data_IF_614340675126
#
_entry.id   IF_614340675126
#
_cell.length_a   1.000
_cell.length_b   1.000
_cell.length_c   1.000
_cell.angle_alpha   90.00
_cell.angle_beta   90.00
_cell.angle_gamma   90.00
#
_symmetry.space_group_name_H-M   'P 1'
#
loop_
_entity.id
_entity.type
_entity.pdbx_description
1 polymer ?
#
# COMPACT_ATOMS: atom_id res chain seq x y z
N UNK A 1 4.43 -5.84 0.41
CA UNK A 1 5.13 -5.08 0.94
C UNK A 1 6.47 -4.28 -0.23
N UNK A 2 7.09 -5.01 -1.02
CA UNK A 2 7.52 -4.68 -2.04
C UNK A 2 7.17 -4.09 -3.46
N UNK A 3 7.67 -3.82 -4.39
CA UNK A 3 7.44 -3.38 -5.96
C UNK A 3 7.00 -4.66 -6.00
N UNK A 4 7.27 -5.84 -6.27
CA UNK A 4 6.78 -6.86 -6.71
C UNK A 4 5.39 -7.42 -6.23
N UNK A 5 4.98 -7.06 -5.36
CA UNK A 5 3.50 -7.24 -4.38
C UNK A 5 2.47 -5.82 -5.13
N UNK A 6 3.53 -4.60 -4.98
CA UNK A 6 2.10 -3.86 -5.95
C UNK A 6 2.03 -4.28 -7.41
N UNK A 7 3.09 -4.23 -7.72
CA UNK A 7 2.54 -4.41 -9.12
C UNK A 7 1.54 -5.74 -9.74
N UNK A 8 2.28 -7.01 -8.85
CA UNK A 8 1.45 -8.25 -8.67
C UNK A 8 -0.45 -8.17 -8.19
N UNK A 9 -0.88 -6.91 -7.21
CA UNK A 9 -2.49 -6.78 -6.91
C UNK A 9 -2.66 -5.50 -8.28
N UNK A 10 -1.97 -5.32 -8.75
CA UNK A 10 -2.14 -3.80 -10.03
C UNK A 10 -2.67 -5.13 -11.01
N UNK A 11 -1.57 -5.99 -11.63
CA UNK A 11 -1.96 -7.00 -12.50
C UNK A 11 -3.17 -7.76 -12.38
N UNK A 12 -3.42 -8.52 -10.98
CA UNK A 12 -4.64 -8.80 -10.17
C UNK A 12 -5.81 -7.97 -10.32
N UNK A 13 -5.80 -6.82 -10.19
CA UNK A 13 -6.94 -6.15 -9.70
C UNK A 13 -7.53 -5.62 -8.28
N UNK A 14 -6.54 -6.42 -7.63
CA UNK A 14 -6.27 -6.11 -6.01
C UNK A 14 -5.79 -4.36 -5.66
N UNK A 15 -6.81 -3.86 -4.99
CA UNK A 15 -6.51 -2.61 -4.25
C UNK A 15 -5.17 -2.93 -3.30
N UNK A 16 -4.27 -2.23 -3.19
CA UNK A 16 -2.98 -1.90 -2.44
C UNK A 16 -2.62 -1.10 -1.50
N UNK A 17 -1.96 -1.35 0.04
CA UNK A 17 -1.89 -0.18 0.29
C UNK A 17 -0.40 -0.64 0.57
N UNK A 18 0.56 0.32 0.74
CA UNK A 18 1.88 0.65 1.17
C UNK A 18 2.03 1.54 2.31
N UNK A 19 2.92 0.75 3.15
CA UNK A 19 2.98 1.38 4.37
C UNK A 19 3.92 2.02 4.56
N UNK A 20 4.12 2.96 5.26
CA UNK A 20 6.09 3.86 5.38
C UNK A 20 6.83 3.09 6.27
N UNK A 21 6.21 2.42 7.47
CA UNK A 21 6.72 1.72 8.66
C UNK A 21 7.42 0.21 7.86
N UNK A 22 7.19 -0.03 6.92
CA UNK A 22 8.23 -0.71 6.23
C UNK A 22 9.58 -0.74 5.83
N UNK A 23 9.70 -1.41 4.92
CA UNK A 23 11.47 -1.35 4.87
C UNK A 23 11.50 -0.60 3.27
N UNK A 24 10.45 -0.04 2.37
CA UNK A 24 10.36 0.69 1.23
C UNK A 24 10.46 2.54 1.46
N UNK A 25 10.72 2.82 0.92
CA UNK A 25 10.24 4.75 0.83
C UNK A 25 8.88 4.62 0.14
N UNK A 26 8.50 5.71 0.74
CA UNK A 26 7.24 6.34 0.11
C UNK A 26 7.59 6.51 -1.54
N UNK A 27 8.12 7.10 -1.65
CA UNK A 27 8.51 7.23 -3.58
C UNK A 27 8.67 5.56 -4.11
N UNK A 28 9.19 4.69 -3.95
CA UNK A 28 8.95 3.37 -4.25
C UNK A 28 7.94 3.07 -3.84
N UNK A 29 6.81 2.95 -3.07
CA UNK A 29 5.57 2.57 -2.83
C UNK A 29 4.89 3.10 -3.78
N UNK A 30 5.04 4.68 -4.43
CA UNK A 30 4.14 5.22 -5.22
C UNK A 30 4.47 4.73 -6.69
N UNK A 31 5.62 4.63 -7.12
CA UNK A 31 6.29 4.23 -8.40
C UNK A 31 6.39 2.90 -8.11
N UNK A 32 5.80 2.04 -7.97
CA UNK A 32 5.22 0.53 -7.95
C UNK A 32 3.90 0.33 -7.89
N UNK A 33 2.50 1.18 -7.39
CA UNK A 33 1.35 1.49 -7.61
C UNK A 33 0.72 1.35 -6.45
N UNK A 34 1.42 1.54 -5.14
CA UNK A 34 0.49 1.42 -4.45
C UNK A 34 -0.95 2.25 -4.41
N UNK A 35 -2.03 1.78 -4.28
CA UNK A 35 -3.38 2.35 -4.21
C UNK A 35 -3.53 3.31 -3.18
N UNK A 36 -3.11 2.87 -2.11
CA UNK A 36 -3.09 3.58 -0.96
C UNK A 36 -2.03 3.96 -0.32
N UNK A 37 -1.52 4.73 0.13
CA UNK A 37 -0.29 5.02 1.21
C UNK A 37 -0.45 5.33 2.99
N UNK A 38 -0.04 4.66 3.93
CA UNK A 38 -0.38 4.18 4.83
C UNK A 38 0.47 4.55 5.84
N UNK A 39 0.62 5.60 6.76
CA UNK A 39 1.55 5.79 7.42
C UNK A 39 1.41 5.60 9.40
N UNK A 40 0.51 5.38 9.67
CA UNK A 40 0.37 3.97 10.66
C UNK A 40 -0.97 2.80 10.45
N UNK A 41 -0.74 1.91 11.55
CA UNK A 41 -1.10 0.98 11.50
C UNK A 41 -2.98 1.15 11.27
N UNK A 42 -3.07 2.32 12.17
CA UNK A 42 -5.09 2.51 12.10
C UNK A 42 -5.71 3.11 11.29
N UNK A 43 -4.76 3.54 10.45
CA UNK A 43 -5.44 4.05 8.56
C UNK A 43 -5.49 2.91 8.04
N UNK A 44 -5.61 1.64 8.06
CA UNK A 44 -5.53 0.85 7.51
C UNK A 44 -7.12 0.15 7.69
N UNK A 45 -7.78 0.63 9.25
CA UNK A 45 -8.92 0.15 9.67
C UNK A 45 -9.84 1.36 8.98
N UNK A 46 -9.36 2.34 8.31
CA UNK A 46 -10.32 3.71 7.66
C UNK A 46 -10.62 3.30 6.20
N UNK A 47 -9.84 2.49 5.81
CA UNK A 47 -9.70 1.84 4.14
C UNK A 47 -10.62 0.63 4.21
N UNK A 48 -11.22 0.10 5.50
CA UNK A 48 -11.79 -1.26 5.84
C UNK A 48 -13.05 -0.59 5.80
N UNK A 49 -13.46 0.80 6.12
CA UNK A 49 -14.85 1.37 6.40
C UNK A 49 -14.92 1.01 8.09
N UNK A 50 -14.08 0.96 9.06
CA UNK A 50 -13.86 0.74 10.20
C UNK A 50 -13.81 2.50 10.57
N UNK A 51 -14.59 2.89 11.11
CA UNK A 51 -14.82 4.34 11.73
C UNK A 51 -15.38 5.26 10.38
#
# INVERSE_FOLDING_TARGET
DSGVDMQTAAAATITSAGVTWGFRTREELVENGACYIVDSPVEILKLIGYF
#
